data_IF_566827492523
#
_entry.id   IF_566827492523
#
_cell.length_a   1.000
_cell.length_b   1.000
_cell.length_c   1.000
_cell.angle_alpha   90.00
_cell.angle_beta   90.00
_cell.angle_gamma   90.00
#
_symmetry.space_group_name_H-M   'P 1'
#
loop_
_entity.id
_entity.type
_entity.pdbx_description
1 polymer ?
#
# COMPACT_ATOMS: atom_id res chain seq x y z
N UNK A 1 -38.20 -66.51 -24.58
CA UNK A 1 -38.17 -65.40 -24.52
C UNK A 1 -37.80 -64.90 -23.14
N UNK A 2 -36.56 -64.68 -23.13
CA UNK A 2 -36.33 -64.02 -22.03
C UNK A 2 -36.18 -62.62 -21.93
N UNK A 3 -36.68 -61.49 -21.62
CA UNK A 3 -36.04 -60.48 -21.45
C UNK A 3 -35.36 -59.69 -20.47
N UNK A 4 -34.39 -59.47 -20.65
CA UNK A 4 -33.68 -58.85 -19.61
C UNK A 4 -33.10 -57.22 -19.33
N UNK A 5 -33.92 -57.28 -18.50
CA UNK A 5 -34.37 -55.02 -18.09
C UNK A 5 -32.90 -54.94 -17.81
N UNK A 6 -31.78 -54.20 -18.36
CA UNK A 6 -30.77 -53.44 -18.03
C UNK A 6 -31.26 -51.82 -17.40
N UNK A 7 -30.76 -52.39 -15.80
CA UNK A 7 -31.03 -50.94 -15.15
C UNK A 7 -29.85 -50.10 -15.17
N UNK A 8 -30.06 -49.32 -15.97
CA UNK A 8 -28.94 -48.29 -15.88
C UNK A 8 -28.37 -46.91 -14.91
N UNK A 9 -27.58 -47.24 -13.78
CA UNK A 9 -27.58 -46.27 -12.51
C UNK A 9 -26.22 -45.13 -12.68
N UNK A 10 -27.56 -44.17 -13.31
CA UNK A 10 -26.39 -42.78 -13.53
C UNK A 10 -25.76 -42.69 -12.32
N UNK A 11 -24.65 -42.67 -12.27
CA UNK A 11 -23.36 -42.07 -11.35
C UNK A 11 -24.08 -40.29 -11.25
N UNK A 12 -23.98 -39.64 -10.39
CA UNK A 12 -24.11 -37.96 -10.23
C UNK A 12 -23.00 -37.88 -9.78
N UNK A 13 -21.80 -36.96 -10.79
CA UNK A 13 -20.83 -36.35 -10.24
C UNK A 13 -20.65 -35.46 -9.47
N UNK A 14 -20.95 -35.55 -8.04
CA UNK A 14 -20.78 -34.23 -7.73
C UNK A 14 -19.56 -33.44 -7.82
N UNK A 15 -19.69 -32.55 -9.10
CA UNK A 15 -18.74 -31.47 -9.29
C UNK A 15 -18.37 -30.62 -7.88
N UNK A 16 -17.14 -31.12 -6.95
CA UNK A 16 -17.09 -30.01 -5.87
C UNK A 16 -16.74 -28.76 -6.59
N UNK A 17 -17.33 -27.67 -6.29
CA UNK A 17 -16.98 -26.28 -6.28
C UNK A 17 -16.10 -25.94 -5.72
N UNK A 18 -14.91 -25.66 -6.28
CA UNK A 18 -13.63 -25.34 -5.16
C UNK A 18 -14.02 -23.71 -5.28
N UNK A 19 -13.89 -23.07 -4.12
CA UNK A 19 -13.83 -21.82 -4.23
C UNK A 19 -12.40 -21.25 -3.86
N UNK A 20 -12.33 -20.71 -5.43
CA UNK A 20 -11.35 -19.97 -5.36
C UNK A 20 -10.60 -19.20 -4.34
N UNK A 21 -9.70 -19.43 -3.91
CA UNK A 21 -9.25 -18.43 -2.57
C UNK A 21 -9.39 -17.27 -2.84
N UNK A 22 -9.91 -15.89 -2.64
CA UNK A 22 -9.58 -14.61 -3.12
C UNK A 22 -8.43 -13.99 -2.19
N UNK A 23 -7.05 -14.52 -3.19
CA UNK A 23 -6.07 -13.95 -2.97
C UNK A 23 -5.76 -11.97 -3.03
N UNK A 24 -4.88 -12.20 -1.68
CA UNK A 24 -4.90 -10.32 -1.20
C UNK A 24 -3.10 -10.38 -1.36
N UNK A 25 -2.68 -10.41 -3.01
CA UNK A 25 -0.94 -10.19 -3.22
C UNK A 25 -0.38 -9.26 -3.15
N UNK A 26 -0.93 -7.87 -3.04
CA UNK A 26 -0.58 -6.94 -2.88
C UNK A 26 -0.96 -5.94 -2.33
N UNK A 27 -0.48 -4.54 -1.78
CA UNK A 27 -0.67 -3.65 -0.82
C UNK A 27 -2.31 -3.23 -1.68
N UNK A 28 -3.40 -2.85 -1.02
CA UNK A 28 -4.57 -2.10 -1.37
C UNK A 28 -5.37 -3.61 -2.33
N UNK A 29 -5.08 -5.17 -2.15
CA UNK A 29 -5.28 -5.96 -2.68
C UNK A 29 -5.56 -5.96 -4.09
N UNK A 30 -5.93 -6.80 -5.05
CA UNK A 30 -5.76 -7.22 -6.63
C UNK A 30 -6.26 -5.75 -7.43
N UNK A 31 -5.79 -5.94 -8.21
CA UNK A 31 -5.27 -4.28 -8.76
C UNK A 31 -5.08 -3.22 -7.96
N UNK A 32 -4.79 -3.45 -6.84
CA UNK A 32 -4.37 -2.75 -5.54
C UNK A 32 -5.12 -1.12 -5.41
N UNK A 33 -6.30 -1.14 -5.69
CA UNK A 33 -7.34 -0.33 -5.32
C UNK A 33 -8.18 -0.12 -4.14
N UNK A 34 -8.39 -1.14 -3.30
CA UNK A 34 -8.40 -1.16 -2.04
C UNK A 34 -9.96 -2.07 -1.59
N UNK A 35 -10.52 -2.66 -2.84
CA UNK A 35 -11.83 -3.04 -3.32
C UNK A 35 -12.16 -4.55 -3.07
N UNK A 36 -12.76 -5.09 -1.83
CA UNK A 36 -12.89 -6.54 -2.13
C UNK A 36 -14.70 -6.67 -1.80
N UNK A 37 -14.75 -8.19 -3.04
CA UNK A 37 -16.08 -8.23 -3.06
C UNK A 37 -16.79 -9.42 -2.39
N UNK A 38 -16.21 -9.33 -1.25
CA UNK A 38 -16.64 -10.08 0.37
C UNK A 38 -17.06 -9.66 0.96
N UNK A 39 -18.93 -9.95 0.70
CA UNK A 39 -19.87 -10.06 1.85
C UNK A 39 -19.91 -10.45 3.22
N UNK A 40 -19.46 -11.71 3.75
CA UNK A 40 -19.76 -12.37 4.77
C UNK A 40 -18.53 -11.93 6.10
N UNK A 41 -17.28 -11.20 5.51
CA UNK A 41 -17.06 -10.26 6.38
C UNK A 41 -17.12 -9.92 7.86
N UNK A 42 -17.41 -10.32 9.12
CA UNK A 42 -18.69 -10.04 10.14
C UNK A 42 -18.31 -8.61 10.28
N UNK A 43 -20.03 -7.77 10.04
CA UNK A 43 -19.85 -6.41 10.71
C UNK A 43 -19.34 -5.57 11.82
N UNK A 44 -19.40 -6.90 12.75
CA UNK A 44 -19.35 -6.51 14.66
C UNK A 44 -18.17 -7.51 14.83
N UNK A 45 -17.11 -6.60 15.39
CA UNK A 45 -15.97 -7.37 16.35
C UNK A 45 -15.80 -6.49 17.04
N UNK A 46 -15.16 -7.06 18.27
CA UNK A 46 -14.45 -6.62 19.13
C UNK A 46 -12.87 -7.73 19.31
N UNK A 47 -12.42 -7.32 20.64
CA UNK A 47 -11.52 -8.54 21.44
C UNK A 47 -11.84 -9.61 21.75
N UNK A 48 -13.41 -9.76 22.08
CA UNK A 48 -14.06 -11.01 22.17
C UNK A 48 -15.03 -11.70 21.19
N UNK A 49 -15.54 -10.57 20.26
CA UNK A 49 -16.23 -11.04 19.29
C UNK A 49 -16.08 -11.40 18.03
N UNK A 50 -15.93 -12.11 17.25
CA UNK A 50 -15.44 -12.19 15.84
C UNK A 50 -13.99 -12.14 15.36
N UNK A 51 -12.88 -12.58 16.30
CA UNK A 51 -11.85 -12.45 16.44
C UNK A 51 -11.69 -14.05 16.31
N UNK A 52 -11.05 -14.58 15.19
CA UNK A 52 -10.75 -16.06 14.85
C UNK A 52 -9.53 -16.38 15.91
N UNK A 53 -8.38 -15.13 15.09
CA UNK A 53 -7.20 -15.38 16.55
C UNK A 53 -6.43 -13.77 15.97
N UNK A 54 -5.55 -13.59 17.25
CA UNK A 54 -4.54 -12.81 17.62
C UNK A 54 -2.86 -12.96 17.76
N UNK A 55 -2.15 -12.59 16.46
CA UNK A 55 -0.55 -12.79 16.66
C UNK A 55 0.05 -11.64 16.92
N UNK A 56 0.81 -11.61 17.75
CA UNK A 56 1.51 -10.63 18.43
C UNK A 56 3.29 -10.97 17.29
N UNK A 57 2.92 -9.66 16.90
CA UNK A 57 4.19 -10.14 15.33
C UNK A 57 5.68 -9.36 16.43
N UNK A 58 6.73 -10.45 16.17
CA UNK A 58 8.00 -9.97 16.48
C UNK A 58 8.76 -8.70 15.40
N UNK A 59 9.06 -7.60 15.97
CA UNK A 59 9.86 -6.21 15.36
C UNK A 59 8.87 -5.25 15.18
N UNK A 60 9.24 -4.03 14.34
CA UNK A 60 8.30 -2.98 14.11
C UNK A 60 8.04 -2.52 12.74
N UNK A 61 6.76 -2.64 12.08
CA UNK A 61 6.20 -2.64 11.17
C UNK A 61 5.12 -2.03 10.27
N UNK A 62 4.63 -1.38 9.19
CA UNK A 62 3.80 -0.94 8.85
C UNK A 62 3.00 -1.62 7.47
N UNK A 63 3.60 -2.21 7.09
CA UNK A 63 3.28 -2.95 5.40
C UNK A 63 2.28 -3.78 5.81
N UNK A 64 0.97 -3.53 5.43
CA UNK A 64 -0.28 -4.24 4.74
C UNK A 64 -0.28 -5.78 5.01
N UNK A 65 -1.10 -6.44 5.69
CA UNK A 65 -1.04 -7.94 4.94
C UNK A 65 -1.27 -8.51 3.93
N UNK A 66 -0.50 -9.05 3.27
CA UNK A 66 -0.67 -10.27 2.21
C UNK A 66 -1.61 -11.51 2.27
N UNK A 67 -2.06 -12.03 1.65
CA UNK A 67 -3.04 -13.37 1.87
C UNK A 67 -3.15 -14.22 0.50
N UNK A 68 -2.20 -15.56 0.50
CA UNK A 68 -2.22 -16.04 -0.22
C UNK A 68 -2.23 -17.80 0.04
N UNK A 69 -3.58 -18.25 -0.37
CA UNK A 69 -3.93 -19.61 -0.08
C UNK A 69 -4.05 -19.57 1.46
N UNK A 70 -3.43 -20.84 2.14
CA UNK A 70 -3.43 -20.50 3.44
C UNK A 70 -2.05 -19.92 4.06
N UNK A 71 -1.59 -19.00 3.56
CA UNK A 71 -0.70 -17.91 4.36
C UNK A 71 -1.06 -16.33 4.19
N UNK A 72 -0.47 -15.96 5.84
CA UNK A 72 -0.82 -14.37 5.88
C UNK A 72 0.45 -13.92 6.03
N UNK A 73 0.85 -13.36 5.20
CA UNK A 73 2.53 -12.75 5.29
C UNK A 73 2.97 -11.12 5.42
N UNK A 74 3.35 -10.73 6.50
CA UNK A 74 3.69 -9.26 7.01
C UNK A 74 5.52 -9.39 7.11
N UNK A 75 5.53 -8.04 7.03
CA UNK A 75 7.13 -7.43 6.92
C UNK A 75 7.25 -6.64 8.53
N UNK A 76 8.56 -7.02 8.94
CA UNK A 76 9.12 -6.73 10.47
C UNK A 76 10.56 -6.13 10.35
N UNK A 77 10.44 -5.06 10.81
CA UNK A 77 11.68 -4.82 10.88
C UNK A 77 12.73 -4.92 12.90
N UNK A 78 13.80 -5.51 12.66
CA UNK A 78 14.59 -5.66 13.78
C UNK A 78 15.17 -4.47 14.49
N UNK A 79 14.87 -3.54 15.19
CA UNK A 79 16.18 -2.70 14.63
C UNK A 79 17.27 -2.72 16.31
N UNK A 80 18.33 -2.49 15.93
CA UNK A 80 19.30 -2.12 16.76
C UNK A 80 19.29 -0.40 17.16
N UNK A 81 19.35 -0.11 18.16
CA UNK A 81 19.32 1.47 18.11
C UNK A 81 21.42 1.73 18.18
N UNK A 82 21.32 3.04 17.59
CA UNK A 82 23.09 3.45 17.47
C UNK A 82 23.27 4.00 19.21
N UNK A 83 24.63 4.50 19.33
CA UNK A 83 25.07 4.90 20.39
C UNK A 83 24.11 6.71 20.43
N UNK A 84 23.94 7.03 21.81
CA UNK A 84 23.66 8.44 21.85
C UNK A 84 24.72 9.33 21.22
N UNK A 85 26.56 8.70 21.24
CA UNK A 85 27.29 9.49 20.55
C UNK A 85 27.08 9.70 19.17
N UNK A 86 26.80 8.49 18.40
CA UNK A 86 26.79 8.18 17.13
C UNK A 86 25.53 8.89 16.37
N UNK A 87 24.54 8.87 17.56
CA UNK A 87 23.62 9.60 17.13
C UNK A 87 23.42 11.22 16.97
N UNK A 88 23.89 11.60 17.60
CA UNK A 88 24.21 12.84 17.63
C UNK A 88 24.86 13.35 16.45
N UNK A 89 26.57 12.49 15.97
CA UNK A 89 27.20 12.51 15.09
C UNK A 89 26.41 12.58 13.69
N UNK A 90 25.22 11.54 13.47
CA UNK A 90 25.03 11.36 12.36
C UNK A 90 24.30 12.40 12.28
N UNK A 91 23.28 13.34 13.10
CA UNK A 91 22.34 13.85 13.15
C UNK A 91 22.42 15.32 12.64
N UNK A 92 23.74 15.64 12.74
CA UNK A 92 24.76 16.82 12.61
C UNK A 92 24.10 17.11 10.78
N UNK A 93 24.25 16.21 10.04
CA UNK A 93 23.77 15.69 8.61
C UNK A 93 22.16 16.16 8.27
N UNK A 94 21.43 16.33 9.34
CA UNK A 94 20.16 16.40 9.23
C UNK A 94 19.75 17.70 9.29
N UNK A 95 19.00 17.74 8.02
CA UNK A 95 18.84 19.86 7.64
C UNK A 95 16.94 19.87 7.92
N UNK A 96 16.04 18.62 8.20
CA UNK A 96 14.58 19.02 8.54
C UNK A 96 13.97 19.33 9.37
N UNK A 97 14.94 19.08 10.59
CA UNK A 97 14.66 19.09 12.05
C UNK A 97 13.70 18.03 12.52
N UNK A 98 13.48 17.67 11.75
CA UNK A 98 12.17 16.14 12.30
C UNK A 98 12.78 15.41 13.04
N UNK A 99 11.49 14.89 13.71
CA UNK A 99 12.19 13.86 15.19
C UNK A 99 12.49 12.53 14.57
N UNK A 100 13.64 12.38 14.56
CA UNK A 100 14.38 11.06 13.85
C UNK A 100 15.11 9.82 14.41
N UNK A 101 15.12 8.56 14.39
CA UNK A 101 15.60 7.42 15.07
C UNK A 101 16.63 7.17 14.09
N UNK A 102 17.98 6.92 15.04
CA UNK A 102 19.05 6.47 14.24
C UNK A 102 19.42 5.15 14.83
N UNK A 103 19.90 4.44 13.65
CA UNK A 103 20.30 2.54 14.29
C UNK A 103 21.21 2.07 14.12
N UNK A 104 22.17 1.22 14.81
CA UNK A 104 23.42 0.74 14.23
C UNK A 104 23.38 -0.43 12.87
N UNK A 105 21.89 -0.98 13.29
CA UNK A 105 21.98 -2.71 12.04
C UNK A 105 20.35 -1.97 12.68
N UNK A 106 19.85 -2.37 10.76
CA UNK A 106 18.38 -3.26 10.96
C UNK A 106 18.61 -4.15 9.68
N UNK A 107 17.43 -5.30 10.35
CA UNK A 107 16.87 -6.44 9.64
C UNK A 107 16.00 -6.44 9.05
N UNK A 108 15.39 -6.74 8.16
CA UNK A 108 13.97 -6.66 7.49
C UNK A 108 13.57 -7.98 7.28
N UNK A 109 12.43 -8.42 8.11
CA UNK A 109 12.21 -9.89 7.86
C UNK A 109 10.97 -9.76 7.31
N UNK A 110 10.82 -10.95 6.56
CA UNK A 110 9.15 -11.64 5.75
C UNK A 110 8.61 -12.34 7.36
N UNK A 111 7.48 -12.39 7.80
CA UNK A 111 6.77 -13.41 8.62
C UNK A 111 5.56 -13.68 7.78
N UNK A 112 5.67 -14.84 8.24
CA UNK A 112 4.53 -15.80 7.24
C UNK A 112 3.77 -16.76 8.65
N UNK A 113 2.28 -16.39 8.63
CA UNK A 113 1.40 -16.80 9.58
C UNK A 113 0.59 -18.03 8.89
N UNK A 114 0.38 -18.83 9.52
CA UNK A 114 -0.84 -19.69 9.34
C UNK A 114 -2.07 -19.08 9.26
N UNK A 115 -3.19 -19.15 8.14
CA UNK A 115 -4.30 -18.26 8.16
C UNK A 115 -4.88 -19.04 8.68
N UNK A 116 -5.14 -20.51 9.18
CA UNK A 116 -5.97 -20.78 10.39
C UNK A 116 -5.80 -20.88 11.49
N UNK A 117 -4.84 -21.20 11.81
CA UNK A 117 -4.26 -20.88 13.37
C UNK A 117 -3.12 -20.04 13.63
N UNK A 118 -3.71 -19.04 13.09
CA UNK A 118 -2.56 -17.68 13.52
C UNK A 118 -1.20 -17.52 14.15
N UNK A 119 -0.40 -19.05 13.83
CA UNK A 119 0.59 -19.67 14.03
C UNK A 119 1.85 -19.08 13.23
N UNK A 120 2.88 -18.27 14.24
CA UNK A 120 4.17 -17.94 13.05
C UNK A 120 4.72 -18.67 12.53
N UNK A 121 4.57 -19.40 11.55
CA UNK A 121 5.42 -20.72 10.35
C UNK A 121 6.18 -20.21 10.11
N UNK A 122 7.39 -18.91 9.51
CA UNK A 122 8.24 -18.41 9.24
C UNK A 122 8.33 -16.97 9.53
N UNK A 123 9.64 -17.19 9.67
CA UNK A 123 10.09 -15.65 10.23
C UNK A 123 11.70 -15.65 8.99
N UNK A 124 12.05 -14.93 8.55
CA UNK A 124 13.04 -15.14 7.31
C UNK A 124 13.72 -13.65 7.25
N UNK A 125 15.23 -13.93 8.01
CA UNK A 125 15.83 -12.36 7.19
C UNK A 125 15.69 -11.98 5.70
N UNK A 126 15.48 -11.11 5.06
CA UNK A 126 15.16 -10.88 3.17
C UNK A 126 16.27 -9.60 3.39
N UNK A 127 16.54 -8.79 4.35
CA UNK A 127 17.70 -7.85 4.00
C UNK A 127 18.08 -7.09 5.39
N UNK A 128 19.69 -6.89 5.08
CA UNK A 128 20.23 -6.60 6.38
C UNK A 128 21.03 -5.06 5.92
N UNK A 129 21.01 -3.96 7.03
CA UNK A 129 21.81 -3.31 6.75
C UNK A 129 22.66 -2.60 8.34
N UNK A 130 23.55 -2.44 8.02
CA UNK A 130 25.00 -1.77 8.97
C UNK A 130 24.38 -0.08 8.54
N UNK A 131 24.26 0.62 9.60
CA UNK A 131 24.85 2.16 9.87
C UNK A 131 23.22 2.72 8.78
N UNK A 132 22.27 2.06 8.45
CA UNK A 132 21.45 2.44 7.91
C UNK A 132 20.97 3.94 8.03
N UNK A 133 20.19 4.62 6.84
CA UNK A 133 20.14 6.14 7.00
C UNK A 133 19.07 5.68 8.12
N UNK A 134 19.13 7.13 8.79
CA UNK A 134 18.14 7.30 10.00
C UNK A 134 16.32 7.58 9.26
N UNK A 135 15.46 7.10 10.13
CA UNK A 135 13.98 6.97 10.27
C UNK A 135 13.14 7.53 10.71
N UNK A 136 11.91 8.44 10.35
CA UNK A 136 10.99 9.36 11.51
C UNK A 136 10.46 8.29 12.19
N UNK A 137 10.76 9.02 13.30
CA UNK A 137 9.98 8.03 14.78
C UNK A 137 8.62 7.57 14.20
N UNK A 138 8.20 8.07 13.64
CA UNK A 138 6.05 7.36 13.01
C UNK A 138 6.22 6.33 12.29
N UNK A 139 7.91 6.32 11.52
CA UNK A 139 7.93 5.51 10.35
C UNK A 139 8.93 4.15 10.98
N UNK A 140 8.78 3.48 9.79
CA UNK A 140 9.34 1.69 10.29
C UNK A 140 9.98 1.63 8.81
N UNK A 141 11.39 1.00 9.19
CA UNK A 141 12.06 0.46 8.16
C UNK A 141 11.25 -1.03 7.29
N UNK A 142 9.97 -1.11 7.86
CA UNK A 142 9.36 -2.49 7.27
C UNK A 142 8.18 -1.54 7.30
N UNK A 143 8.00 -0.40 6.32
CA UNK A 143 6.30 0.59 5.95
C UNK A 143 6.35 -0.10 4.71
N UNK A 144 7.01 -0.30 3.26
CA UNK A 144 6.78 -1.39 2.30
C UNK A 144 6.02 -2.15 2.39
N UNK A 145 5.18 -2.65 2.05
CA UNK A 145 4.35 -3.60 1.71
C UNK A 145 4.72 -4.38 0.53
N UNK A 146 5.46 -5.72 0.49
CA UNK A 146 6.01 -6.33 -0.74
C UNK A 146 4.49 -6.52 -1.71
N UNK A 147 4.80 -7.14 -2.96
CA UNK A 147 4.02 -8.08 -3.79
C UNK A 147 4.42 -9.24 -3.98
N UNK A 148 3.40 -10.28 -4.26
CA UNK A 148 3.44 -11.82 -4.39
C UNK A 148 3.14 -12.05 -5.65
N UNK A 149 3.62 -12.56 -6.74
CA UNK A 149 3.38 -13.32 -7.94
C UNK A 149 4.22 -14.44 -8.47
N UNK A 150 3.52 -15.88 -8.90
CA UNK A 150 4.02 -16.49 -9.21
C UNK A 150 5.03 -17.56 -8.34
N UNK A 151 4.43 -17.58 -6.60
CA UNK A 151 5.11 -18.10 -5.63
C UNK A 151 6.45 -17.56 -5.01
N UNK A 152 6.98 -16.37 -5.17
CA UNK A 152 7.69 -15.80 -4.95
C UNK A 152 7.08 -14.46 -4.37
N UNK A 153 7.56 -13.91 -3.58
CA UNK A 153 7.63 -12.33 -2.66
C UNK A 153 8.61 -11.36 -2.95
N UNK A 154 8.16 -9.85 -3.82
CA UNK A 154 9.23 -9.09 -3.90
C UNK A 154 9.15 -7.75 -3.13
N UNK A 155 10.77 -7.68 -2.29
CA UNK A 155 10.69 -6.21 -1.30
C UNK A 155 11.44 -5.51 -2.21
N UNK A 156 11.16 -4.18 -1.83
CA UNK A 156 11.16 -2.66 -2.17
C UNK A 156 11.63 -1.88 -1.04
N UNK A 157 12.44 -1.76 -0.54
CA UNK A 157 12.60 -1.05 1.16
C UNK A 157 13.88 0.37 0.51
N UNK A 158 13.62 1.30 -0.38
CA UNK A 158 14.01 2.32 -0.36
C UNK A 158 15.93 1.82 -0.69
N UNK A 159 16.55 2.49 -0.32
CA UNK A 159 18.27 2.27 -0.17
C UNK A 159 18.67 1.36 0.47
N UNK A 160 17.78 0.47 1.22
CA UNK A 160 18.00 -0.09 2.53
C UNK A 160 18.26 -2.16 1.38
N UNK A 161 17.43 -1.62 0.34
CA UNK A 161 17.91 -2.64 -1.04
C UNK A 161 16.20 -3.45 -1.27
N UNK A 162 16.09 -4.19 -2.57
CA UNK A 162 15.05 -4.69 -2.75
C UNK A 162 15.74 -6.22 -3.47
N UNK A 163 14.31 -6.95 -2.99
CA UNK A 163 14.72 -8.68 -3.12
C UNK A 163 14.16 -9.57 -3.61
N UNK A 164 14.17 -10.43 -3.50
CA UNK A 164 13.28 -11.78 -3.52
C UNK A 164 13.80 -13.17 -3.19
N UNK A 165 11.93 -13.36 -2.56
CA UNK A 165 11.71 -15.05 -1.75
C UNK A 165 10.97 -15.69 -2.47
N UNK A 166 11.59 -16.53 -2.40
CA UNK A 166 10.83 -17.54 -2.61
C UNK A 166 10.09 -18.31 -1.09
N UNK A 167 8.84 -18.12 -1.54
CA UNK A 167 8.02 -18.49 -0.52
C UNK A 167 7.77 -19.79 0.02
N UNK A 168 8.05 -20.92 -0.59
CA UNK A 168 8.16 -22.38 -0.34
C UNK A 168 9.30 -22.73 0.25
N UNK A 169 10.24 -22.44 0.40
CA UNK A 169 11.79 -23.15 0.71
C UNK A 169 12.00 -21.86 1.75
N UNK A 170 11.61 -20.73 1.69
CA UNK A 170 11.99 -19.20 2.62
C UNK A 170 13.53 -18.83 1.54
N UNK A 171 13.96 -19.35 0.59
CA UNK A 171 15.66 -18.72 0.35
C UNK A 171 15.32 -17.50 -0.41
N UNK A 172 15.79 -16.60 -0.15
CA UNK A 172 16.59 -15.13 -0.67
C UNK A 172 17.10 -15.80 -2.15
N UNK A 173 16.08 -15.67 -2.89
CA UNK A 173 16.75 -16.02 -4.77
C UNK A 173 18.11 -14.74 -4.99
N UNK A 174 17.58 -13.39 -4.53
CA UNK A 174 18.69 -12.27 -5.17
C UNK A 174 18.13 -11.19 -4.15
N UNK A 175 19.28 -10.35 -3.72
CA UNK A 175 19.26 -9.32 -3.20
C UNK A 175 19.93 -8.05 -4.20
N UNK A 176 19.07 -6.68 -4.66
CA UNK A 176 19.61 -5.72 -4.99
C UNK A 176 20.09 -4.56 -3.84
N UNK A 177 21.25 -3.70 -4.12
CA UNK A 177 21.19 -2.59 -3.57
C UNK A 177 22.37 -1.57 -3.88
N UNK A 178 21.79 -1.55 -5.32
CA UNK A 178 22.62 -0.81 -6.03
C UNK A 178 22.29 0.84 -6.32
N UNK A 179 20.95 0.71 -5.93
CA UNK A 179 20.03 2.18 -5.95
C UNK A 179 19.95 2.72 -4.48
N UNK A 180 20.30 3.76 -4.63
CA UNK A 180 20.32 4.47 -3.36
C UNK A 180 19.71 6.11 -3.59
N UNK A 181 19.26 6.56 -2.13
CA UNK A 181 18.60 7.66 -2.31
C UNK A 181 18.72 8.40 -0.83
N UNK A 182 18.82 9.83 -0.60
CA UNK A 182 18.99 9.92 0.47
C UNK A 182 17.16 10.40 1.45
N UNK A 183 16.36 9.57 1.91
CA UNK A 183 15.20 9.18 2.05
C UNK A 183 14.91 10.19 3.13
N UNK A 184 15.46 10.94 4.20
CA UNK A 184 15.29 11.59 5.32
C UNK A 184 14.09 11.08 6.23
N UNK A 185 12.85 10.58 5.62
CA UNK A 185 12.22 9.73 6.82
C UNK A 185 12.15 8.18 6.67
N UNK A 186 13.03 7.72 5.84
CA UNK A 186 13.05 6.31 5.78
C UNK A 186 11.57 5.61 4.06
N UNK A 187 12.02 4.33 4.07
CA UNK A 187 11.02 4.00 3.18
C UNK A 187 9.98 3.95 3.16
N UNK A 188 8.98 4.11 1.96
CA UNK A 188 7.55 4.22 2.11
C UNK A 188 6.79 3.34 0.69
N UNK A 189 7.39 3.93 -0.48
CA UNK A 189 6.57 3.70 -1.42
C UNK A 189 6.96 2.26 -1.48
N UNK A 190 5.78 1.01 -2.18
CA UNK A 190 5.62 -0.39 -2.19
C UNK A 190 6.57 -0.24 -3.68
N UNK A 191 6.44 -1.83 -4.06
CA UNK A 191 6.50 -1.92 -5.90
C UNK A 191 5.15 -2.62 -6.58
N UNK A 192 5.23 -2.00 -7.76
CA UNK A 192 4.54 -2.88 -8.84
C UNK A 192 5.25 -3.50 -9.49
N UNK A 193 4.16 -4.39 -9.96
CA UNK A 193 4.56 -5.30 -11.28
C UNK A 193 4.24 -5.17 -12.67
N UNK A 194 5.04 -4.90 -14.06
CA UNK A 194 4.40 -5.30 -14.89
C UNK A 194 5.17 -6.48 -15.56
N UNK A 195 5.04 -7.17 -16.51
CA UNK A 195 5.31 -8.23 -16.89
C UNK A 195 6.50 -9.07 -16.28
N UNK A 196 7.78 -8.80 -16.78
CA UNK A 196 9.11 -9.43 -16.42
C UNK A 196 9.63 -8.38 -15.33
N UNK A 197 8.64 -7.14 -14.90
CA UNK A 197 9.70 -5.69 -14.38
C UNK A 197 8.93 -5.41 -13.18
N UNK A 198 9.61 -5.15 -11.81
CA UNK A 198 9.72 -4.75 -10.64
C UNK A 198 9.71 -3.33 -10.86
N UNK A 199 8.64 -2.71 -10.78
CA UNK A 199 9.09 -1.04 -10.89
C UNK A 199 8.30 -0.65 -9.72
N UNK A 200 9.87 0.56 -9.15
CA UNK A 200 8.89 1.53 -8.46
C UNK A 200 9.45 2.90 -8.34
N UNK A 201 9.20 3.63 -7.66
CA UNK A 201 10.70 5.35 -7.76
C UNK A 201 11.12 5.33 -6.49
N UNK A 202 12.19 6.51 -6.73
CA UNK A 202 12.96 6.31 -5.22
C UNK A 202 13.25 8.12 -5.23
N UNK A 203 12.33 8.79 -4.80
CA UNK A 203 12.58 10.02 -5.03
C UNK A 203 13.51 10.87 -3.45
N UNK A 204 14.33 10.60 -3.30
CA UNK A 204 15.12 11.27 -1.87
C UNK A 204 15.29 13.19 -1.92
N UNK A 205 15.81 13.38 -1.02
CA UNK A 205 16.57 15.10 -1.20
C UNK A 205 17.04 15.13 -1.86
N UNK A 206 18.30 13.90 -2.41
CA UNK A 206 19.13 14.23 -3.44
C UNK A 206 19.20 14.08 -4.46
N UNK A 207 18.70 12.68 -4.80
CA UNK A 207 18.36 12.27 -6.34
C UNK A 207 16.83 11.82 -6.38
N UNK A 208 16.22 11.92 -7.19
CA UNK A 208 15.09 11.52 -7.79
C UNK A 208 14.83 11.33 -9.26
N UNK A 209 14.37 9.65 -9.05
CA UNK A 209 14.26 8.72 -10.17
C UNK A 209 13.04 7.44 -10.09
N UNK A 210 12.58 6.91 -11.09
CA UNK A 210 11.77 5.87 -11.27
C UNK A 210 12.68 5.04 -11.69
N UNK A 211 12.49 3.56 -11.60
CA UNK A 211 13.54 2.56 -12.00
C UNK A 211 12.57 0.51 -12.02
N UNK A 212 13.21 0.11 -13.22
CA UNK A 212 12.52 -0.81 -13.46
C UNK A 212 13.79 -2.29 -12.80
N UNK A 213 13.73 -3.17 -12.27
CA UNK A 213 14.19 -4.55 -11.84
C UNK A 213 13.57 -5.58 -12.44
N UNK A 214 14.82 -5.96 -13.32
CA UNK A 214 14.28 -7.52 -14.24
C UNK A 214 14.04 -8.56 -12.53
N UNK A 215 12.88 -8.86 -12.18
CA UNK A 215 12.29 -9.98 -11.27
C UNK A 215 12.88 -10.65 -11.01
N UNK A 216 13.21 -11.68 -12.21
CA UNK A 216 13.93 -12.85 -11.86
C UNK A 216 15.21 -12.88 -11.80
N UNK A 217 16.30 -12.06 -12.24
CA UNK A 217 17.80 -11.62 -11.69
C UNK A 217 17.92 -10.27 -10.89
N UNK A 218 16.84 -9.30 -10.08
CA UNK A 218 17.32 -8.31 -9.49
C UNK A 218 17.83 -7.70 -10.03
N UNK A 219 18.34 -7.32 -11.53
CA UNK A 219 19.22 -6.57 -12.25
C UNK A 219 18.56 -5.83 -12.67
N UNK A 220 18.93 -3.92 -12.63
CA UNK A 220 18.35 -2.53 -12.98
C UNK A 220 17.99 -3.08 -14.47
N UNK A 221 16.87 -2.82 -15.03
CA UNK A 221 16.34 -3.52 -16.33
C UNK A 221 16.72 -1.54 -17.13
N UNK A 222 16.20 -0.76 -16.96
CA UNK A 222 16.23 1.30 -16.70
C UNK A 222 15.63 1.26 -15.39
N UNK A 223 16.31 3.05 -15.45
CA UNK A 223 16.28 4.35 -14.41
C UNK A 223 16.18 5.68 -15.41
N UNK A 224 15.12 6.06 -14.83
CA UNK A 224 14.68 7.44 -15.33
C UNK A 224 14.62 8.46 -14.89
N UNK A 225 15.65 9.52 -14.26
CA UNK A 225 16.00 10.66 -13.71
C UNK A 225 14.50 11.41 -13.80
N UNK A 226 13.77 12.25 -12.90
CA UNK A 226 13.02 13.01 -13.24
C UNK A 226 13.26 14.33 -14.21
N UNK A 227 12.39 14.85 -14.48
CA UNK A 227 13.04 16.27 -15.79
C UNK A 227 12.26 17.01 -15.44
N UNK A 228 11.09 17.05 -14.56
CA UNK A 228 10.73 18.50 -14.47
C UNK A 228 10.87 19.14 -13.19
N UNK A 229 11.41 20.85 -13.02
CA UNK A 229 11.53 21.22 -12.57
C UNK A 229 11.08 21.11 -10.66
N UNK A 230 12.01 20.77 -10.07
CA UNK A 230 11.13 20.97 -8.22
C UNK A 230 12.40 21.97 -7.68
N UNK A 231 11.75 22.29 -6.68
CA UNK A 231 11.95 23.28 -5.25
C UNK A 231 13.96 22.81 -5.42
N UNK A 232 14.42 24.21 -5.22
CA UNK A 232 15.75 24.33 -4.64
C UNK A 232 16.23 23.29 -3.32
N UNK A 233 15.11 23.65 -2.35
CA UNK A 233 15.18 22.91 -1.14
C UNK A 233 14.93 21.75 -1.33
N UNK A 234 16.26 20.69 -1.05
CA UNK A 234 16.16 19.39 -0.99
C UNK A 234 14.68 18.82 -0.16
N UNK A 235 14.74 19.19 0.88
CA UNK A 235 13.58 18.41 1.79
C UNK A 235 12.31 18.82 0.76
N UNK A 236 11.96 19.73 -0.03
CA UNK A 236 11.17 19.63 -0.58
C UNK A 236 10.65 18.77 -2.10
N UNK A 237 11.46 18.13 -2.23
CA UNK A 237 12.21 17.16 -3.53
C UNK A 237 11.65 15.62 -3.30
N UNK A 238 11.42 15.33 -2.19
CA UNK A 238 10.84 13.70 -1.78
C UNK A 238 9.38 13.23 -2.44
N UNK A 239 9.40 11.92 -2.42
CA UNK A 239 8.29 11.23 -2.50
C UNK A 239 8.21 10.02 -2.15
N UNK A 240 7.16 9.29 -1.33
CA UNK A 240 7.11 7.46 -0.73
C UNK A 240 6.01 7.02 -1.29
N UNK A 241 5.46 7.98 -2.49
CA UNK A 241 4.33 6.38 -3.19
C UNK A 241 4.74 5.43 -3.79
N UNK A 242 3.40 4.71 -4.20
CA UNK A 242 3.52 3.63 -4.82
C UNK A 242 3.17 3.72 -6.03
N UNK A 243 3.73 3.51 -7.41
CA UNK A 243 3.60 3.83 -8.54
C UNK A 243 1.89 2.88 -9.30
N UNK A 244 1.50 3.20 -10.09
CA UNK A 244 0.71 2.85 -10.67
C UNK A 244 0.69 2.10 -12.04
N UNK A 245 0.10 0.71 -12.59
CA UNK A 245 0.24 0.98 -13.89
C UNK A 245 -1.61 0.53 -14.87
N UNK A 246 -1.85 1.68 -14.97
CA UNK A 246 -2.79 1.87 -15.56
C UNK A 246 -2.95 2.03 -17.02
N UNK A 247 -3.97 1.25 -17.51
CA UNK A 247 -4.44 1.37 -19.08
C UNK A 247 -5.31 2.81 -19.66
N UNK A 248 -4.10 3.90 -20.52
CA UNK A 248 -4.59 5.05 -20.69
C UNK A 248 -4.21 4.86 -22.47
N UNK A 249 -5.53 5.19 -22.61
CA UNK A 249 -5.45 5.56 -24.44
C UNK A 249 -5.39 3.94 -25.41
N UNK A 250 -5.24 2.80 -24.41
CA UNK A 250 -5.44 1.54 -25.41
C UNK A 250 -4.25 1.08 -24.57
N UNK A 251 -3.08 1.63 -24.06
CA UNK A 251 -1.49 1.61 -23.47
C UNK A 251 -1.50 1.50 -22.31
N UNK A 252 -0.25 0.36 -21.56
CA UNK A 252 -0.09 0.46 -20.23
C UNK A 252 0.40 1.78 -19.98
N UNK A 253 0.89 2.28 -19.04
CA UNK A 253 1.62 3.44 -18.62
C UNK A 253 1.78 3.60 -17.22
N UNK A 254 3.18 3.42 -16.54
CA UNK A 254 3.64 3.82 -15.34
C UNK A 254 3.02 4.96 -14.90
N UNK A 255 1.65 5.19 -13.82
CA UNK A 255 1.69 6.36 -13.02
C UNK A 255 2.45 6.78 -12.00
N UNK A 256 3.54 8.05 -11.49
CA UNK A 256 4.42 7.84 -10.63
C UNK A 256 4.30 9.36 -10.07
N UNK A 257 3.78 9.82 -8.86
CA UNK A 257 3.44 10.92 -8.33
C UNK A 257 5.01 11.30 -7.76
N UNK A 258 5.80 12.41 -8.25
CA UNK A 258 6.59 13.10 -7.30
C UNK A 258 6.39 14.53 -7.17
N UNK A 259 7.74 14.94 -6.27
CA UNK A 259 7.35 15.96 -5.76
C UNK A 259 6.95 17.07 -7.01
N UNK A 260 6.01 18.19 -6.91
CA UNK A 260 5.70 18.89 -7.46
C UNK A 260 5.07 18.40 -8.96
N UNK A 261 5.04 17.40 -9.55
CA UNK A 261 4.45 16.47 -10.59
C UNK A 261 4.29 15.51 -10.85
N UNK A 262 3.24 14.73 -11.26
CA UNK A 262 2.84 13.47 -11.79
C UNK A 262 3.23 13.12 -13.36
N UNK A 263 3.85 11.82 -13.24
CA UNK A 263 4.50 11.39 -14.63
C UNK A 263 3.69 9.90 -14.74
N UNK A 264 3.99 10.01 -16.67
CA UNK A 264 3.71 8.68 -16.99
C UNK A 264 4.65 8.11 -18.05
N UNK A 265 4.94 7.29 -17.80
CA UNK A 265 6.38 6.12 -18.49
C UNK A 265 5.42 5.15 -18.94
N UNK A 266 6.69 4.84 -19.78
CA UNK A 266 6.44 3.67 -20.78
C UNK A 266 6.67 2.47 -19.71
N UNK A 267 6.25 1.50 -19.63
CA UNK A 267 7.27 0.77 -18.44
C UNK A 267 7.71 -0.68 -19.08
N UNK A 268 8.11 -0.43 -19.97
CA UNK A 268 9.19 -1.86 -21.00
C UNK A 268 9.94 -0.82 -20.96
N UNK A 269 10.68 0.77 -21.11
CA UNK A 269 11.62 1.09 -21.38
C UNK A 269 11.81 2.03 -20.59
N UNK A 270 10.92 2.90 -19.55
CA UNK A 270 11.37 4.04 -18.82
C UNK A 270 10.84 5.44 -19.47
N UNK A 271 10.73 5.11 -20.56
CA UNK A 271 10.38 6.31 -21.18
C UNK A 271 9.46 7.23 -20.72
N UNK A 272 9.45 8.91 -20.11
CA UNK A 272 8.67 9.49 -20.14
C UNK A 272 7.89 9.86 -21.26
N UNK A 273 5.96 9.56 -21.09
CA UNK A 273 5.72 10.00 -21.94
C UNK A 273 5.04 11.06 -21.83
N UNK A 274 4.68 11.69 -20.67
CA UNK A 274 3.94 12.47 -20.09
C UNK A 274 4.32 13.56 -18.83
N UNK A 275 4.01 14.66 -18.28
CA UNK A 275 3.99 14.62 -17.45
C UNK A 275 2.98 15.95 -16.90
N UNK A 276 2.44 16.66 -15.61
CA UNK A 276 1.64 17.20 -15.09
C UNK A 276 2.01 18.22 -14.19
N UNK A 277 2.25 19.39 -14.14
CA UNK A 277 2.91 20.05 -13.13
C UNK A 277 0.93 20.37 -12.11
N UNK A 278 1.48 20.37 -10.61
CA UNK A 278 0.60 20.74 -9.73
C UNK A 278 0.83 21.82 -8.82
N UNK A 279 2.60 22.10 -8.88
CA UNK A 279 2.93 23.16 -8.16
C UNK A 279 3.62 22.41 -7.34
N UNK A 280 4.03 24.10 -6.35
CA UNK A 280 5.30 23.72 -5.22
C UNK A 280 5.43 23.42 -3.61
N UNK A 281 4.10 23.07 -3.80
CA UNK A 281 3.66 22.91 -2.10
C UNK A 281 3.12 21.09 -2.19
N UNK A 282 2.95 20.55 -2.95
CA UNK A 282 3.19 18.87 -2.99
C UNK A 282 4.52 17.93 -3.25
N UNK A 283 4.61 17.40 -1.67
CA UNK A 283 5.97 16.58 -1.70
C UNK A 283 5.94 15.82 -0.69
N UNK A 284 6.87 14.77 -0.53
CA UNK A 284 6.82 13.87 0.46
C UNK A 284 5.54 13.06 -0.07
N UNK A 285 5.18 12.94 -1.02
CA UNK A 285 3.74 11.94 -1.69
C UNK A 285 3.82 10.81 -1.05
N UNK A 286 2.60 10.46 -0.78
CA UNK A 286 2.23 9.22 -0.04
C UNK A 286 1.08 8.29 -0.20
N UNK A 287 -0.13 8.93 -0.97
CA UNK A 287 -1.08 8.59 -1.09
C UNK A 287 -0.58 7.83 -2.60
N UNK A 288 -1.17 6.43 -2.82
CA UNK A 288 -1.10 5.56 -4.44
C UNK A 288 -1.94 6.53 -4.98
N UNK A 289 -1.81 6.27 -6.57
CA UNK A 289 -2.87 6.95 -7.34
C UNK A 289 -4.17 5.65 -7.13
N UNK A 290 -5.17 6.69 -7.50
CA UNK A 290 -6.32 5.46 -7.86
C UNK A 290 -6.76 5.99 -9.47
N UNK A 291 -7.18 4.89 -10.13
CA UNK A 291 -7.35 4.83 -11.38
C UNK A 291 -9.16 4.50 -11.84
N UNK A 292 -9.60 5.30 -12.32
CA UNK A 292 -11.11 4.98 -12.85
C UNK A 292 -11.80 5.90 -13.55
N UNK A 293 -12.91 5.41 -14.69
CA UNK A 293 -13.64 6.53 -15.10
C UNK A 293 -12.92 7.39 -16.01
N UNK A 294 -11.84 7.10 -16.91
CA UNK A 294 -10.70 7.81 -17.68
C UNK A 294 -10.16 9.31 -16.85
N UNK A 295 -9.68 8.77 -15.38
CA UNK A 295 -8.89 9.43 -14.79
C UNK A 295 -8.30 9.09 -13.43
N UNK A 296 -7.10 9.90 -13.35
CA UNK A 296 -5.95 9.34 -11.93
C UNK A 296 -6.42 10.09 -11.13
N UNK A 297 -6.66 9.79 -9.72
CA UNK A 297 -6.50 10.44 -8.84
C UNK A 297 -5.53 10.85 -8.01
N UNK A 298 -4.93 11.53 -7.59
CA UNK A 298 -3.80 11.80 -6.69
C UNK A 298 -3.74 12.58 -5.61
N UNK A 299 -3.59 12.22 -4.54
CA UNK A 299 -3.09 12.91 -3.45
C UNK A 299 -1.58 13.94 -3.40
N UNK A 300 -1.55 14.66 -3.21
CA UNK A 300 -0.49 15.76 -3.22
C UNK A 300 0.32 15.92 -1.87
N UNK A 301 -0.26 15.40 -0.92
CA UNK A 301 1.02 15.32 0.62
C UNK A 301 0.67 16.94 1.08
N UNK A 302 2.27 16.71 1.76
CA UNK A 302 2.83 17.98 2.56
C UNK A 302 2.89 19.21 1.40
N UNK A 303 3.00 20.31 2.16
CA UNK A 303 2.40 20.76 3.32
C UNK A 303 1.18 21.17 3.10
N UNK A 304 0.27 21.41 2.14
CA UNK A 304 -0.98 21.74 1.54
C UNK A 304 -1.64 20.65 0.53
N UNK A 305 -2.34 19.78 1.10
CA UNK A 305 -2.71 18.54 0.65
C UNK A 305 -4.10 18.99 -0.69
N UNK A 306 -3.88 18.55 -1.55
CA UNK A 306 -5.05 18.94 -2.62
C UNK A 306 -5.20 17.07 -2.99
N UNK A 307 -6.15 17.06 -2.86
CA UNK A 307 -6.77 15.39 -4.11
C UNK A 307 -7.05 16.29 -5.16
N UNK A 308 -6.28 15.83 -6.64
CA UNK A 308 -6.49 16.00 -7.59
C UNK A 308 -6.97 14.76 -8.66
N UNK A 309 -8.18 15.14 -9.56
CA UNK A 309 -8.55 14.30 -10.82
C UNK A 309 -8.35 14.67 -11.94
N UNK A 310 -7.22 14.32 -12.55
CA UNK A 310 -6.59 14.30 -13.81
C UNK A 310 -7.08 13.66 -14.77
N UNK A 311 -7.72 14.36 -15.99
CA UNK A 311 -7.57 13.44 -17.18
C UNK A 311 -7.14 13.17 -17.95
N UNK A 312 -7.35 11.38 -17.98
CA UNK A 312 -6.27 10.86 -19.16
C UNK A 312 -6.93 10.61 -20.73
N UNK A 313 -7.85 11.24 -20.80
CA UNK A 313 -8.50 10.44 -22.39
C UNK A 313 -8.17 11.16 -22.84
N UNK A 314 -7.44 12.65 -22.54
CA UNK A 314 -6.90 13.48 -23.81
C UNK A 314 -5.70 13.31 -24.02
N UNK A 315 -5.53 13.49 -25.12
CA UNK A 315 -4.09 13.71 -25.67
C UNK A 315 -2.97 13.91 -24.88
N UNK A 316 -2.72 15.22 -24.13
CA UNK A 316 -1.95 15.35 -23.11
C UNK A 316 -3.25 15.83 -22.11
N UNK A 317 -2.70 14.67 -20.84
CA UNK A 317 -3.52 14.74 -19.12
C UNK A 317 -3.14 15.81 -18.85
N UNK A 318 -4.42 16.76 -18.21
CA UNK A 318 -4.11 17.85 -17.11
C UNK A 318 -5.32 17.39 -16.22
N UNK A 319 -5.13 18.44 -15.19
CA UNK A 319 -5.87 19.27 -14.06
C UNK A 319 -7.41 19.11 -14.43
N UNK A 320 -8.19 18.37 -14.08
CA UNK A 320 -9.70 18.76 -14.64
C UNK A 320 -9.97 19.23 -13.08
N UNK A 321 -9.76 19.08 -12.09
CA UNK A 321 -10.70 19.58 -10.77
C UNK A 321 -9.15 19.19 -9.81
N UNK A 322 -9.57 20.02 -8.39
CA UNK A 322 -8.67 19.97 -7.31
C UNK A 322 -9.62 20.07 -6.30
N UNK A 323 -9.43 19.70 -5.26
CA UNK A 323 -10.12 19.64 -3.76
C UNK A 323 -8.99 19.96 -2.50
N UNK A 324 -8.98 20.68 -2.03
CA UNK A 324 -8.38 21.65 -1.12
C UNK A 324 -8.43 21.46 0.74
N UNK A 325 -9.83 21.00 0.77
CA UNK A 325 -10.42 20.74 1.84
C UNK A 325 -10.12 19.15 2.68
N UNK A 326 -9.92 18.67 3.88
CA UNK A 326 -9.85 17.69 4.43
C UNK A 326 -8.83 16.95 3.96
N UNK A 327 -8.16 17.06 2.79
CA UNK A 327 -7.47 16.08 2.02
C UNK A 327 -6.24 15.52 3.38
N UNK A 328 -6.02 14.08 3.00
CA UNK A 328 -4.71 13.83 3.82
C UNK A 328 -3.55 13.42 3.18
N UNK A 329 -2.52 13.75 4.16
CA UNK A 329 -0.98 13.56 3.46
C UNK A 329 -0.82 12.24 3.23
N UNK A 330 -1.28 11.51 3.64
CA UNK A 330 -0.79 9.88 4.29
C UNK A 330 -2.00 8.83 3.52
N UNK A 331 -3.13 8.68 3.54
CA UNK A 331 -3.63 7.94 2.97
C UNK A 331 -4.31 8.08 1.75
N UNK A 332 -4.44 7.01 1.51
CA UNK A 332 -5.07 6.87 -0.05
C UNK A 332 -6.60 6.99 -0.83
N UNK A 333 -6.91 7.77 -1.20
CA UNK A 333 -8.42 7.80 -2.05
C UNK A 333 -8.89 6.77 -2.31
N UNK A 334 -10.22 6.22 -1.97
CA UNK A 334 -10.91 5.15 -2.72
C UNK A 334 -11.95 5.30 -3.46
N UNK A 335 -11.79 4.85 -4.65
CA UNK A 335 -13.39 4.98 -5.70
C UNK A 335 -14.26 3.62 -5.81
N UNK A 336 -15.34 4.11 -5.20
CA UNK A 336 -16.41 3.22 -5.73
C UNK A 336 -17.43 3.62 -6.44
N UNK A 337 -17.76 2.86 -7.98
CA UNK A 337 -18.83 3.12 -8.30
C UNK A 337 -18.15 4.38 -9.00
N UNK A 338 -18.86 5.64 -9.13
CA UNK A 338 -19.17 7.27 -9.20
C UNK A 338 -18.68 7.92 -8.08
N UNK A 339 -18.15 7.86 -6.71
CA UNK A 339 -17.83 7.72 -5.88
C UNK A 339 -16.30 8.12 -5.42
N UNK A 340 -15.99 9.08 -5.29
CA UNK A 340 -14.61 9.01 -4.88
C UNK A 340 -14.50 9.53 -3.02
N UNK A 341 -13.75 8.60 -2.29
CA UNK A 341 -14.00 9.11 -1.06
C UNK A 341 -12.31 8.92 -0.13
N UNK A 342 -12.35 9.63 0.99
CA UNK A 342 -11.42 9.87 1.29
C UNK A 342 -11.56 10.31 3.19
N UNK A 343 -9.95 10.19 3.59
CA UNK A 343 -10.44 10.72 5.52
C UNK A 343 -9.05 11.64 5.63
N UNK A 344 -9.71 12.71 6.35
CA UNK A 344 -7.95 13.72 6.63
C UNK A 344 -7.65 12.63 7.82
N UNK A 345 -6.00 12.81 8.38
CA UNK A 345 -5.21 12.16 8.93
C UNK A 345 -5.28 12.84 10.55
N UNK A 346 -6.04 13.82 10.66
CA UNK A 346 -6.39 14.39 11.64
C UNK A 346 -7.73 14.41 11.74
N UNK A 347 -8.33 14.05 13.57
CA UNK A 347 -9.51 14.33 13.52
C UNK A 347 -11.40 13.66 12.96
N UNK A 348 -10.68 12.67 11.55
CA UNK A 348 -11.29 11.44 11.26
C UNK A 348 -12.69 12.49 10.09
N UNK A 349 -12.11 13.41 9.62
CA UNK A 349 -13.12 14.29 8.26
C UNK A 349 -13.26 13.29 7.37
N UNK A 350 -14.28 12.64 6.89
CA UNK A 350 -14.58 11.52 5.59
C UNK A 350 -15.24 12.92 4.73
N UNK A 351 -14.73 12.50 3.28
CA UNK A 351 -15.51 13.46 2.31
C UNK A 351 -15.71 12.42 1.20
N UNK A 352 -17.28 12.54 0.33
CA UNK A 352 -17.51 11.61 -0.53
C UNK A 352 -17.22 13.07 -1.32
N UNK A 353 -16.52 13.05 -3.03
CA UNK A 353 -16.85 13.32 -3.97
C UNK A 353 -17.44 12.87 -5.19
N UNK A 354 -17.69 13.55 -6.03
CA UNK A 354 -18.32 13.11 -7.37
C UNK A 354 -16.92 12.92 -8.17
N UNK A 355 -16.45 11.59 -8.57
CA UNK A 355 -15.48 11.25 -9.48
C UNK A 355 -14.61 11.94 -10.64
N UNK A 356 -15.73 12.19 -11.21
CA UNK A 356 -15.45 13.04 -12.22
C UNK A 356 -15.50 14.44 -12.21
N UNK A 357 -16.30 14.76 -11.22
CA UNK A 357 -16.20 16.59 -11.29
C UNK A 357 -15.44 17.14 -10.14
N UNK A 358 -14.99 16.62 -8.99
CA UNK A 358 -14.65 16.50 -7.93
C UNK A 358 -15.64 17.42 -7.09
N UNK A 359 -16.61 17.57 -7.42
CA UNK A 359 -18.34 17.77 -6.58
C UNK A 359 -18.32 17.07 -5.42
N UNK A 360 -18.01 17.84 -4.23
CA UNK A 360 -18.61 17.52 -3.10
C UNK A 360 -19.70 16.96 -2.72
N UNK A 361 -20.48 16.02 -2.50
CA UNK A 361 -21.44 15.19 -1.85
C UNK A 361 -21.80 15.60 -0.41
N UNK A 362 -20.79 15.17 0.27
CA UNK A 362 -21.25 15.09 1.44
C UNK A 362 -19.22 15.14 2.50
N UNK A 363 -19.60 15.84 3.65
CA UNK A 363 -18.25 15.69 4.36
C UNK A 363 -18.97 15.77 6.04
N UNK A 364 -18.25 14.50 6.48
CA UNK A 364 -18.69 14.13 7.64
C UNK A 364 -17.94 13.82 8.75
N UNK A 365 -17.89 13.96 9.84
CA UNK A 365 -17.13 13.70 11.07
C UNK A 365 -17.02 12.09 11.28
N UNK A 366 -15.99 11.35 11.99
CA UNK A 366 -15.94 9.94 11.98
C UNK A 366 -15.46 9.74 13.59
N UNK A 367 -14.90 10.72 13.25
CA UNK A 367 -13.51 10.84 14.42
C UNK A 367 -12.07 10.30 14.09
N UNK A 368 -11.32 10.24 15.31
CA UNK A 368 -9.99 9.87 15.22
C UNK A 368 -9.32 10.25 14.09
N UNK A 369 -7.52 9.70 14.38
CA UNK A 369 -6.54 10.30 13.39
C UNK A 369 -6.16 8.55 12.14
N UNK A 370 -6.13 9.14 11.17
CA UNK A 370 -5.93 8.09 10.55
C UNK A 370 -4.54 8.05 9.82
N UNK A 371 -3.98 7.15 8.94
CA UNK A 371 -2.94 6.65 8.53
C UNK A 371 -3.20 5.34 7.00
N UNK A 372 -3.80 4.84 7.49
CA UNK A 372 -4.60 3.52 6.78
C UNK A 372 -5.46 3.87 5.77
N UNK A 373 -5.43 3.57 4.54
CA UNK A 373 -5.82 3.90 3.14
C UNK A 373 -7.54 2.83 3.79
N UNK A 374 -8.60 3.61 3.40
CA UNK A 374 -9.76 2.69 3.30
C UNK A 374 -9.58 1.85 2.37
N UNK A 375 -10.69 0.99 2.82
CA UNK A 375 -11.09 -0.43 1.60
C UNK A 375 -12.93 -0.55 1.75
N UNK A 376 -13.29 -0.90 0.96
CA UNK A 376 -14.32 -1.48 0.23
C UNK A 376 -14.31 -3.26 0.47
N UNK A 377 -15.43 -3.05 1.83
CA UNK A 377 -15.62 -4.95 1.25
C UNK A 377 -17.13 -5.23 1.56
N UNK A 378 -17.62 -5.89 0.22
CA UNK A 378 -18.78 -5.62 -0.29
C UNK A 378 -19.70 -4.56 -0.29
N UNK A 379 -20.81 -3.89 0.29
CA UNK A 379 -20.92 -3.01 0.71
C UNK A 379 -20.82 -1.84 1.24
N UNK A 380 -19.57 -2.16 2.01
CA UNK A 380 -19.05 -1.21 3.31
C UNK A 380 -17.94 -0.50 3.07
N UNK A 381 -17.69 1.02 3.67
CA UNK A 381 -16.62 1.69 3.41
C UNK A 381 -15.98 1.27 4.57
N UNK A 382 -14.68 1.40 5.06
CA UNK A 382 -14.04 0.72 6.13
C UNK A 382 -13.06 1.77 6.47
N UNK A 383 -13.02 2.75 7.54
CA UNK A 383 -11.90 3.32 7.78
C UNK A 383 -10.81 3.29 9.32
N UNK A 384 -10.27 3.27 9.26
CA UNK A 384 -9.18 2.51 10.26
C UNK A 384 -8.30 3.72 11.30
N UNK A 385 -8.46 4.05 12.54
CA UNK A 385 -8.21 4.87 12.81
C UNK A 385 -6.67 4.71 14.09
N UNK A 386 -5.64 5.43 14.07
CA UNK A 386 -4.39 5.13 14.98
C UNK A 386 -4.74 4.67 15.98
N UNK A 387 -6.28 4.94 17.00
CA UNK A 387 -7.08 5.01 18.22
C UNK A 387 -7.53 3.53 18.50
N UNK A 388 -7.50 2.85 16.80
CA UNK A 388 -7.59 1.12 17.04
C UNK A 388 -9.40 0.92 16.69
N UNK A 389 -9.59 2.25 16.48
CA UNK A 389 -11.26 2.04 16.13
C UNK A 389 -11.60 2.07 14.49
N UNK A 390 -12.32 1.29 13.88
CA UNK A 390 -13.15 0.81 12.69
C UNK A 390 -14.32 1.57 12.71
N UNK A 391 -14.08 2.16 11.71
CA UNK A 391 -16.12 3.01 11.36
C UNK A 391 -16.48 2.59 10.03
N UNK A 392 -17.42 2.06 10.10
CA UNK A 392 -17.87 1.05 8.52
C UNK A 392 -18.80 2.24 7.82
N UNK A 393 -18.77 2.75 6.82
CA UNK A 393 -19.99 3.53 6.56
C UNK A 393 -20.43 2.79 5.04
N UNK A 394 -21.89 3.48 4.93
CA UNK A 394 -22.48 2.78 3.63
C UNK A 394 -21.90 3.67 2.24
N UNK A 395 -21.58 3.03 1.31
CA UNK A 395 -21.15 3.77 0.06
C UNK A 395 -22.55 4.35 -0.50
N UNK A 396 -22.47 5.91 -1.15
CA UNK A 396 -23.39 6.32 -1.63
C UNK A 396 -22.86 7.92 -1.26
N UNK A 397 -24.08 8.79 -1.64
CA UNK A 397 -24.23 10.24 -1.84
C UNK A 397 -24.90 10.41 -0.65
N UNK A 398 -25.59 10.07 0.40
CA UNK A 398 -25.90 10.12 1.61
C UNK A 398 -24.85 9.37 2.55
N UNK A 399 -24.39 10.44 3.72
CA UNK A 399 -23.55 9.73 4.81
C UNK A 399 -24.72 8.90 5.83
N UNK A 400 -24.19 7.31 6.14
CA UNK A 400 -24.29 6.53 7.24
C UNK A 400 -23.35 5.80 7.54
N UNK A 401 -23.17 5.99 9.10
CA UNK A 401 -22.26 5.00 9.71
C UNK A 401 -23.32 3.91 10.02
N UNK A 402 -22.64 2.47 9.52
CA UNK A 402 -23.22 1.17 10.04
C UNK A 402 -22.54 1.13 11.27
N UNK A 403 -21.19 0.93 11.54
CA UNK A 403 -21.05 0.08 13.06
C UNK A 403 -19.76 0.66 12.97
N UNK A 404 -19.37 0.63 14.47
CA UNK A 404 -17.78 1.05 14.26
C UNK A 404 -17.31 -0.30 15.60
N UNK A 405 -16.29 -0.63 15.18
CA UNK A 405 -15.50 -2.16 15.93
C UNK A 405 -14.43 -1.61 16.68
N UNK A 406 -13.61 -1.83 17.71
CA UNK A 406 -12.50 -1.62 18.23
C UNK A 406 -12.12 -2.79 18.37
N UNK A 407 -10.48 -2.53 18.48
CA UNK A 407 -9.28 -3.32 18.62
C UNK A 407 -8.02 -2.77 19.35
N UNK A 408 -7.34 -3.22 20.09
CA UNK A 408 -6.00 -2.51 20.63
C UNK A 408 -4.87 -2.28 20.19
N UNK A 409 -4.49 -1.38 19.91
CA UNK A 409 -3.15 -1.34 19.36
C UNK A 409 -3.44 -0.15 17.92
N UNK A 410 -2.47 0.73 17.28
CA UNK A 410 -2.94 1.57 16.00
C UNK A 410 -2.52 0.90 15.23
N UNK A 411 -4.02 1.51 14.14
CA UNK A 411 -3.80 0.81 12.98
C UNK A 411 -3.19 1.91 12.17
N UNK A 412 -1.90 1.53 11.76
CA UNK A 412 -1.24 2.12 10.45
C UNK A 412 -1.24 1.52 8.93
N UNK A 413 -1.04 0.34 9.06
CA UNK A 413 -1.29 -1.00 7.79
C UNK A 413 -2.79 -0.58 7.65
N UNK A 414 -3.18 -0.50 6.15
CA UNK A 414 -4.48 -0.62 5.57
C UNK A 414 -4.89 -2.40 5.53
N UNK A 415 -5.77 -2.57 5.83
CA UNK A 415 -6.88 -4.17 5.66
C UNK A 415 -6.16 -4.78 4.50
N UNK A 416 -6.23 -5.79 4.66
CA UNK A 416 -6.65 -7.34 3.81
C UNK A 416 -7.76 -7.97 3.52
N UNK A 417 -8.16 -8.18 2.77
CA UNK A 417 -9.43 -9.20 2.62
C UNK A 417 -9.09 -10.25 2.06
N UNK A 418 -9.70 -11.78 2.88
CA UNK A 418 -9.47 -12.65 1.66
C UNK A 418 -10.62 -13.79 2.10
N UNK A 419 -11.45 -14.78 1.09
CA UNK A 419 -12.36 -15.03 1.81
C UNK A 419 -13.58 -14.34 2.45
N UNK A 420 -14.09 -15.16 3.51
CA UNK A 420 -14.82 -14.42 4.51
C UNK A 420 -14.39 -13.75 5.65
N UNK A 421 -12.77 -13.37 5.40
CA UNK A 421 -12.19 -12.79 6.48
C UNK A 421 -11.58 -11.67 6.19
N UNK A 422 -10.81 -10.71 7.76
CA UNK A 422 -10.78 -9.08 7.06
C UNK A 422 -8.99 -9.40 8.18
N UNK A 423 -7.98 -9.10 7.51
CA UNK A 423 -7.01 -8.76 8.35
C UNK A 423 -6.48 -7.79 8.73
N UNK A 424 -6.57 -7.13 10.13
CA UNK A 424 -6.32 -6.02 10.53
C UNK A 424 -4.43 -6.02 11.16
N UNK A 425 -3.63 -5.46 10.68
CA UNK A 425 -2.18 -5.07 11.71
C UNK A 425 -2.64 -3.76 12.55
N UNK A 426 -2.10 -3.73 13.63
CA UNK A 426 -1.60 -3.27 14.47
C UNK A 426 -0.03 -2.70 14.61
N UNK A 427 0.43 -2.11 15.30
CA UNK A 427 2.06 -2.10 15.72
C UNK A 427 2.49 -2.84 16.15
N UNK A 428 1.55 -3.88 17.09
CA UNK A 428 1.91 -5.26 17.94
C UNK A 428 1.86 -6.38 17.37
N UNK A 429 0.57 -6.04 16.11
CA UNK A 429 -0.53 -7.75 16.25
C UNK A 429 -0.90 -7.86 15.22
N UNK A 430 -1.60 -8.88 14.56
CA UNK A 430 -2.50 -9.03 13.52
C UNK A 430 -3.37 -9.76 13.93
N UNK A 431 -4.62 -9.61 13.59
CA UNK A 431 -6.10 -9.86 13.74
C UNK A 431 -6.64 -10.32 12.48
N UNK A 432 -7.15 -12.13 12.73
CA UNK A 432 -8.06 -12.45 12.00
C UNK A 432 -9.59 -12.07 11.98
N UNK A 433 -10.36 -11.93 11.68
CA UNK A 433 -11.42 -11.19 11.66
C UNK A 433 -12.27 -11.56 10.69
N UNK A 434 -13.43 -13.38 11.61
CA UNK A 434 -14.00 -14.11 10.86
C UNK A 434 -15.57 -14.27 12.05
N UNK A 435 -16.07 -15.09 11.43
CA UNK A 435 -17.39 -16.25 12.26
C UNK A 435 -16.44 -17.09 12.39
#
# INVERSE_FOLDING_TARGET
MNTRKLIAVAAASLAAISSTQADWPQWRGPGGQGVADSSNVPTEWSETKNVAWRTNLPGRGWSSPLVIGNQVWVTAAHETLASEEETKERLKANTGGQPLVVLSEVRINAICIDKESGIIVKNIEVLRKKDPQWVHKTNSYASPTPIIEGGKMYFQNGSYGTACLEMKSGKVLWRNQDLWVMHENGPGGSPTIWNELLIFHMDGSDNQFIAAIDKNTGKVAWNTKRTGKMHDNPQLKKAYGTPVIAKIRGRDVVVSPAANWVYGYDPATGKELWKVEYGSLGFSIVPKPVIGKGMIYIGTSYMRPQLLGIDVTKAKPEIAWACKRSVPAISSPLLVGNELYFVSDSGGMVTCLDAKTGKEQWRERIGGNHGASPTLVGDRLLFHSKEGETVALKPGREFQILTRNKLEGQHHASAAVSDDALYLRTEKAIYKISE
#
